data_IF_898034206580
#
_entry.id   IF_898034206580
#
_cell.length_a   1.000
_cell.length_b   1.000
_cell.length_c   1.000
_cell.angle_alpha   90.00
_cell.angle_beta   90.00
_cell.angle_gamma   90.00
#
_symmetry.space_group_name_H-M   'P 1'
#
loop_
_entity.id
_entity.type
_entity.pdbx_description
1 polymer ?
#
# COMPACT_ATOMS: atom_id res chain seq x y z
N UNK A 1 -9.52 27.81 -87.35
CA UNK A 1 -8.15 27.12 -87.08
C UNK A 1 -8.64 27.45 -85.72
N UNK A 2 -8.54 28.84 -84.84
CA UNK A 2 -8.52 28.97 -83.79
C UNK A 2 -9.59 28.23 -82.66
N UNK A 3 -11.01 27.60 -83.03
CA UNK A 3 -11.93 26.78 -82.18
C UNK A 3 -10.95 25.62 -82.16
N UNK A 4 -10.31 24.89 -82.81
CA UNK A 4 -9.86 23.69 -82.52
C UNK A 4 -8.67 23.82 -81.45
N UNK A 5 -7.88 24.77 -81.40
CA UNK A 5 -6.80 25.02 -80.28
C UNK A 5 -7.56 25.16 -79.35
N UNK A 6 -8.38 25.90 -78.91
CA UNK A 6 -9.34 26.16 -77.81
C UNK A 6 -9.97 25.05 -76.81
N UNK A 7 -10.35 24.13 -77.92
CA UNK A 7 -11.17 23.11 -77.21
C UNK A 7 -9.80 22.05 -76.96
N UNK A 8 -8.79 21.62 -77.57
CA UNK A 8 -7.43 21.49 -77.35
C UNK A 8 -6.90 21.88 -76.09
N UNK A 9 -7.15 23.09 -75.92
CA UNK A 9 -6.31 23.80 -74.51
C UNK A 9 -7.52 23.40 -73.08
N UNK A 10 -9.05 23.36 -74.01
CA UNK A 10 -10.43 22.81 -72.61
C UNK A 10 -9.75 21.21 -72.13
N UNK A 11 -9.15 20.42 -73.44
CA UNK A 11 -9.30 19.02 -72.40
C UNK A 11 -7.87 18.88 -71.92
N UNK A 12 -6.71 19.92 -72.18
CA UNK A 12 -5.70 19.68 -71.47
C UNK A 12 -5.51 20.29 -70.25
N UNK A 13 -6.66 21.28 -69.84
CA UNK A 13 -6.98 21.35 -68.50
C UNK A 13 -7.80 20.72 -67.90
N UNK A 14 -9.04 19.93 -68.92
CA UNK A 14 -10.14 19.02 -67.68
C UNK A 14 -8.81 17.51 -67.47
N UNK A 15 -8.26 17.30 -68.47
CA UNK A 15 -6.47 15.85 -68.01
C UNK A 15 -6.13 16.42 -67.05
N UNK A 16 -5.27 17.72 -66.69
CA UNK A 16 -5.10 18.30 -65.39
C UNK A 16 -6.07 18.34 -64.50
N UNK A 17 -6.71 18.60 -64.84
CA UNK A 17 -7.97 18.63 -63.34
C UNK A 17 -8.08 17.46 -62.76
N UNK A 18 -8.23 16.15 -63.64
CA UNK A 18 -8.43 15.22 -63.38
C UNK A 18 -7.40 14.25 -62.79
N UNK A 19 -5.69 14.60 -63.00
CA UNK A 19 -5.18 13.63 -62.32
C UNK A 19 -4.73 14.62 -61.00
N UNK A 20 -5.33 16.02 -60.83
CA UNK A 20 -5.26 16.26 -59.79
C UNK A 20 -6.26 16.08 -58.62
N UNK A 21 -7.41 15.79 -58.75
CA UNK A 21 -8.46 14.99 -58.66
C UNK A 21 -7.93 13.75 -57.67
N UNK A 22 -7.20 12.86 -58.56
CA UNK A 22 -6.82 11.69 -58.24
C UNK A 22 -5.48 11.64 -57.68
N UNK A 23 -4.78 12.74 -57.80
CA UNK A 23 -3.90 13.16 -56.40
C UNK A 23 -4.43 13.21 -54.88
N UNK A 24 -5.47 13.62 -54.91
CA UNK A 24 -6.40 14.78 -53.77
C UNK A 24 -7.25 13.04 -52.91
N UNK A 25 -7.84 12.27 -53.99
CA UNK A 25 -8.47 11.56 -53.54
C UNK A 25 -7.42 10.15 -52.94
N UNK A 26 -5.89 10.26 -53.81
CA UNK A 26 -4.99 9.45 -53.23
C UNK A 26 -4.52 9.60 -51.49
N UNK A 27 -4.47 10.48 -51.34
CA UNK A 27 -4.05 11.75 -50.45
C UNK A 27 -5.09 11.61 -48.98
N UNK A 28 -6.16 11.68 -49.42
CA UNK A 28 -7.36 11.39 -48.59
C UNK A 28 -7.52 10.01 -47.88
N UNK A 29 -7.51 9.50 -49.09
CA UNK A 29 -7.83 7.59 -48.43
C UNK A 29 -6.49 7.57 -47.48
N UNK A 30 -5.44 7.85 -47.77
CA UNK A 30 -4.27 7.81 -46.76
C UNK A 30 -4.79 8.43 -45.44
N UNK A 31 -5.21 9.94 -45.40
CA UNK A 31 -5.33 10.17 -44.09
C UNK A 31 -6.17 9.30 -43.35
N UNK A 32 -7.25 9.29 -43.96
CA UNK A 32 -8.58 8.24 -43.55
C UNK A 32 -7.79 7.04 -43.12
N UNK A 33 -7.16 6.29 -43.64
CA UNK A 33 -5.87 5.11 -43.21
C UNK A 33 -5.47 5.02 -41.69
N UNK A 34 -5.01 6.29 -41.92
CA UNK A 34 -3.75 6.61 -40.59
C UNK A 34 -4.59 7.40 -39.54
N UNK A 35 -5.44 8.10 -39.62
CA UNK A 35 -6.78 8.54 -38.91
C UNK A 35 -7.33 7.26 -38.13
N UNK A 36 -7.72 6.16 -38.90
CA UNK A 36 -8.48 4.75 -38.19
C UNK A 36 -7.08 4.26 -37.50
N UNK A 37 -6.50 4.20 -37.77
CA UNK A 37 -4.94 3.67 -36.76
C UNK A 37 -4.95 4.22 -35.94
N UNK A 38 -4.98 5.93 -35.92
CA UNK A 38 -4.28 6.24 -34.48
C UNK A 38 -5.46 6.31 -33.42
N UNK A 39 -6.70 6.09 -34.00
CA UNK A 39 -8.03 6.18 -33.52
C UNK A 39 -8.24 4.80 -32.42
N UNK A 40 -7.63 3.26 -33.04
CA UNK A 40 -7.94 1.91 -32.67
C UNK A 40 -6.70 2.03 -32.10
N UNK A 41 -5.77 2.85 -32.07
CA UNK A 41 -4.69 2.97 -31.20
C UNK A 41 -4.77 3.68 -29.87
N UNK A 42 -4.93 4.45 -29.82
CA UNK A 42 -5.87 5.23 -28.76
C UNK A 42 -6.78 4.52 -28.12
N UNK A 43 -7.96 4.33 -28.60
CA UNK A 43 -9.07 3.29 -28.15
C UNK A 43 -8.27 2.30 -27.16
N UNK A 44 -7.08 1.23 -27.99
CA UNK A 44 -6.66 -0.07 -27.56
C UNK A 44 -5.89 0.55 -25.75
N UNK A 45 -5.56 1.48 -25.80
CA UNK A 45 -4.32 2.11 -24.78
C UNK A 45 -5.44 2.28 -23.60
N UNK A 46 -6.48 3.43 -24.16
CA UNK A 46 -7.90 3.84 -23.46
C UNK A 46 -8.23 2.36 -22.56
N UNK A 47 -8.90 1.29 -23.13
CA UNK A 47 -8.58 0.07 -22.96
C UNK A 47 -8.34 -0.67 -21.82
N UNK A 48 -6.73 -0.73 -22.11
CA UNK A 48 -5.93 -1.32 -21.60
C UNK A 48 -5.76 -0.60 -19.85
N UNK A 49 -5.87 0.89 -20.18
CA UNK A 49 -5.78 1.72 -18.90
C UNK A 49 -6.78 1.24 -17.96
N UNK A 50 -8.22 1.13 -18.46
CA UNK A 50 -9.65 1.19 -17.69
C UNK A 50 -9.65 -0.61 -17.00
N UNK A 51 -9.01 -1.38 -17.82
CA UNK A 51 -8.61 -2.71 -17.30
C UNK A 51 -7.71 -2.78 -16.28
N UNK A 52 -6.65 -2.13 -16.21
CA UNK A 52 -5.65 -1.76 -15.15
C UNK A 52 -6.13 -1.66 -14.07
N UNK A 53 -7.12 -0.27 -14.00
CA UNK A 53 -7.54 0.28 -12.98
C UNK A 53 -8.70 -0.05 -12.36
N UNK A 54 -9.23 -1.32 -13.27
CA UNK A 54 -10.48 -2.12 -12.73
C UNK A 54 -9.76 -3.12 -11.79
N UNK A 55 -8.43 -3.64 -12.11
CA UNK A 55 -7.73 -4.80 -11.65
C UNK A 55 -7.27 -3.74 -10.26
N UNK A 56 -7.07 -2.70 -10.07
CA UNK A 56 -6.31 -2.49 -9.38
C UNK A 56 -7.07 -1.97 -8.29
N UNK A 57 -8.38 -1.32 -8.73
CA UNK A 57 -9.67 -1.35 -7.20
C UNK A 57 -9.54 -2.16 -6.95
N UNK A 58 -9.76 -4.03 -7.53
CA UNK A 58 -10.73 -4.98 -7.05
C UNK A 58 -9.40 -5.30 -6.06
N UNK A 59 -8.35 -5.30 -6.77
CA UNK A 59 -6.95 -5.41 -5.54
C UNK A 59 -6.89 -5.07 -4.49
N UNK A 60 -6.94 -3.63 -4.39
CA UNK A 60 -7.43 -3.04 -3.23
C UNK A 60 -8.52 -3.10 -2.37
N UNK A 61 -9.60 -3.67 -2.78
CA UNK A 61 -11.08 -4.56 -1.98
C UNK A 61 -10.51 -5.48 -1.33
N UNK A 62 -10.01 -6.76 -2.35
CA UNK A 62 -9.41 -7.89 -1.66
C UNK A 62 -8.51 -7.66 -0.89
N UNK A 63 -7.92 -6.81 -0.68
CA UNK A 63 -6.76 -6.57 0.31
C UNK A 63 -7.42 -6.05 1.73
N UNK A 64 -8.02 -4.92 1.45
CA UNK A 64 -8.67 -4.55 2.81
C UNK A 64 -10.24 -5.46 3.08
N UNK A 65 -10.33 -6.07 2.57
CA UNK A 65 -11.66 -7.65 2.86
C UNK A 65 -10.23 -8.80 3.79
N UNK A 66 -9.30 -8.74 3.14
CA UNK A 66 -8.38 -9.73 4.03
C UNK A 66 -8.10 -9.14 5.10
N UNK A 67 -7.70 -8.17 5.09
CA UNK A 67 -7.18 -6.87 6.52
C UNK A 67 -8.50 -7.38 7.71
N UNK A 68 -9.75 -6.65 7.20
CA UNK A 68 -10.45 -6.44 8.06
C UNK A 68 -11.03 -7.85 8.50
N UNK A 69 -11.30 -9.23 7.49
CA UNK A 69 -11.75 -9.99 8.59
C UNK A 69 -10.55 -11.04 9.17
N UNK A 70 -9.01 -10.45 8.99
CA UNK A 70 -7.70 -11.08 9.85
C UNK A 70 -7.72 -10.54 11.16
N UNK A 71 -8.41 -8.78 11.51
CA UNK A 71 -8.12 -8.05 12.32
C UNK A 71 -9.14 -8.71 13.44
N UNK A 72 -10.93 -9.01 12.35
CA UNK A 72 -11.58 -9.45 13.14
C UNK A 72 -11.57 -10.04 13.75
N UNK A 73 -10.91 -11.76 13.20
CA UNK A 73 -10.15 -12.78 13.75
C UNK A 73 -9.21 -12.30 14.60
N UNK A 74 -8.13 -11.79 14.86
CA UNK A 74 -7.80 -11.49 15.73
C UNK A 74 -8.31 -10.80 17.28
N UNK A 75 -9.12 -9.99 17.03
CA UNK A 75 -10.24 -9.52 17.76
C UNK A 75 -11.34 -10.20 18.94
N UNK A 76 -11.56 -11.23 17.58
CA UNK A 76 -12.48 -12.24 18.64
C UNK A 76 -11.52 -13.13 19.43
N UNK A 77 -10.36 -13.56 19.47
CA UNK A 77 -9.24 -13.97 19.97
C UNK A 77 -8.76 -13.47 21.19
N UNK A 78 -8.69 -12.10 20.95
CA UNK A 78 -8.37 -11.54 21.91
C UNK A 78 -9.85 -11.19 22.95
N UNK A 79 -10.60 -11.01 22.81
CA UNK A 79 -11.69 -11.13 23.50
C UNK A 79 -12.21 -12.55 23.92
N UNK A 80 -12.58 -13.38 23.46
CA UNK A 80 -12.56 -14.95 24.16
C UNK A 80 -11.26 -14.99 25.50
N UNK A 81 -9.88 -14.38 24.89
CA UNK A 81 -9.31 -14.55 26.28
C UNK A 81 -9.55 -13.73 27.36
N UNK A 82 -9.60 -12.31 26.76
CA UNK A 82 -10.19 -11.74 28.16
C UNK A 82 -11.00 -12.62 28.77
N UNK A 83 -12.16 -12.48 28.38
CA UNK A 83 -13.80 -13.28 29.15
C UNK A 83 -13.13 -14.86 30.22
N UNK A 84 -12.43 -15.44 28.92
CA UNK A 84 -11.31 -16.23 30.15
C UNK A 84 -10.79 -16.15 31.31
N UNK A 85 -10.36 -15.00 30.75
CA UNK A 85 -9.12 -14.42 32.48
C UNK A 85 -10.69 -13.80 33.41
N UNK A 86 -11.18 -13.05 32.83
CA UNK A 86 -12.95 -12.42 33.68
C UNK A 86 -13.41 -13.39 34.45
N UNK A 87 -13.85 -14.37 34.06
CA UNK A 87 -14.49 -15.57 34.62
C UNK A 87 -13.45 -16.19 35.40
N UNK A 88 -12.30 -16.59 35.19
CA UNK A 88 -11.54 -17.10 36.00
C UNK A 88 -11.04 -16.46 37.56
N UNK A 89 -11.64 -14.86 37.49
CA UNK A 89 -11.06 -13.86 38.35
C UNK A 89 -12.14 -13.47 38.97
N UNK A 90 -13.41 -13.58 38.48
CA UNK A 90 -14.53 -13.54 38.94
C UNK A 90 -14.99 -14.95 40.25
N UNK A 91 -14.42 -15.61 39.59
CA UNK A 91 -14.23 -17.29 40.24
C UNK A 91 -13.16 -17.03 41.60
N UNK A 92 -12.20 -16.74 41.38
CA UNK A 92 -11.03 -16.50 42.91
C UNK A 92 -11.71 -15.41 43.36
N UNK A 93 -12.20 -14.06 43.34
CA UNK A 93 -12.92 -13.11 43.96
C UNK A 93 -14.45 -13.90 44.52
N UNK A 94 -14.85 -14.67 44.11
CA UNK A 94 -15.96 -15.46 45.12
C UNK A 94 -15.41 -16.35 45.67
N UNK A 95 -14.57 -17.21 45.78
CA UNK A 95 -13.58 -17.74 46.40
C UNK A 95 -13.03 -16.82 47.84
N UNK A 96 -12.53 -16.09 48.04
CA UNK A 96 -11.96 -14.84 48.03
C UNK A 96 -13.16 -14.63 49.56
N UNK A 97 -14.40 -14.20 48.77
CA UNK A 97 -15.70 -13.63 49.85
C UNK A 97 -16.12 -14.71 50.39
N UNK A 98 -15.87 -16.17 49.85
CA UNK A 98 -16.45 -16.96 50.83
C UNK A 98 -15.37 -17.86 51.56
N UNK A 99 -14.14 -17.63 51.66
CA UNK A 99 -13.30 -18.49 52.41
C UNK A 99 -12.53 -17.35 52.75
N UNK A 100 -11.68 -16.42 51.70
CA UNK A 100 -10.38 -15.71 52.47
C UNK A 100 -11.03 -14.93 53.43
N UNK A 101 -11.91 -14.49 53.76
CA UNK A 101 -12.16 -13.55 54.93
C UNK A 101 -12.39 -14.55 56.30
N UNK A 102 -13.13 -15.69 56.07
CA UNK A 102 -12.72 -16.56 57.38
C UNK A 102 -11.67 -16.80 57.80
N UNK A 103 -10.48 -17.40 56.41
CA UNK A 103 -9.29 -18.15 57.09
C UNK A 103 -8.43 -16.59 57.46
N UNK A 104 -8.59 -15.22 57.36
CA UNK A 104 -7.82 -14.39 57.50
C UNK A 104 -8.40 -13.85 58.89
N UNK A 105 -9.62 -13.71 59.28
CA UNK A 105 -9.71 -14.03 60.73
C UNK A 105 -9.81 -14.78 61.65
N UNK A 106 -9.54 -16.16 61.04
CA UNK A 106 -8.80 -17.06 61.84
C UNK A 106 -7.51 -17.01 61.89
N UNK A 107 -6.51 -16.79 60.97
CA UNK A 107 -5.51 -16.88 61.70
C UNK A 107 -4.75 -15.25 62.18
N UNK A 108 -5.95 -14.13 62.29
CA UNK A 108 -6.15 -13.02 63.28
C UNK A 108 -6.39 -13.31 64.68
N UNK A 109 -7.46 -14.48 64.80
CA UNK A 109 -7.66 -14.87 66.34
C UNK A 109 -6.52 -16.43 66.56
N UNK A 110 -5.91 -16.63 65.72
CA UNK A 110 -4.50 -17.85 65.92
C UNK A 110 -3.80 -16.88 66.03
N UNK A 111 -3.41 -16.13 65.86
CA UNK A 111 -2.25 -14.79 65.93
C UNK A 111 -2.59 -13.77 67.39
N UNK A 112 -3.69 -14.05 67.91
CA UNK A 112 -3.96 -13.59 69.64
C UNK A 112 -2.98 -14.66 70.66
N UNK A 113 -2.54 -15.39 69.84
CA UNK A 113 -1.54 -16.20 70.94
C UNK A 113 0.05 -16.27 70.87
N UNK A 114 0.43 -15.71 69.90
CA UNK A 114 1.70 -15.37 69.57
C UNK A 114 1.79 -13.95 68.74
N UNK A 115 2.26 -13.37 69.34
CA UNK A 115 3.01 -11.72 69.25
C UNK A 115 2.40 -11.50 67.34
N UNK A 116 1.15 -10.95 68.08
CA UNK A 116 0.17 -9.96 66.47
C UNK A 116 1.21 -8.79 66.59
N UNK A 117 1.88 -8.70 65.86
CA UNK A 117 3.42 -7.46 65.68
C UNK A 117 2.10 -6.45 64.69
N UNK A 118 1.70 -5.57 65.01
CA UNK A 118 0.74 -4.59 64.23
C UNK A 118 1.20 -3.84 63.04
N UNK A 119 0.66 -3.58 62.25
CA UNK A 119 1.24 -2.97 60.84
C UNK A 119 1.85 -1.32 61.24
N UNK A 120 0.82 -1.08 62.29
CA UNK A 120 1.75 0.18 62.97
C UNK A 120 2.78 0.15 64.00
N UNK A 121 3.54 -1.09 64.06
CA UNK A 121 4.30 -0.99 65.25
C UNK A 121 5.93 -1.56 63.92
N UNK A 122 5.76 -1.71 62.84
CA UNK A 122 6.82 -1.78 61.70
C UNK A 122 6.94 -1.10 61.52
N UNK A 123 8.44 -0.97 61.53
CA UNK A 123 9.34 0.71 60.94
C UNK A 123 9.81 0.23 59.65
N UNK A 124 9.05 0.73 58.21
CA UNK A 124 9.79 1.00 57.25
C UNK A 124 10.67 1.01 57.21
N UNK A 125 11.21 2.14 57.54
CA UNK A 125 12.43 3.43 57.56
C UNK A 125 13.95 2.26 57.98
N UNK A 126 13.43 1.21 59.20
CA UNK A 126 14.50 0.54 59.32
C UNK A 126 15.34 -0.60 58.48
N UNK A 127 14.74 -0.84 57.25
CA UNK A 127 14.91 -1.90 56.25
C UNK A 127 14.50 -1.45 55.27
N UNK A 128 14.88 -0.32 54.67
CA UNK A 128 14.83 0.11 53.31
C UNK A 128 16.06 0.15 52.69
N UNK A 129 17.22 -0.72 52.77
CA UNK A 129 18.35 -1.35 52.23
C UNK A 129 17.85 -2.60 51.52
N UNK A 130 17.34 -3.54 52.00
CA UNK A 130 16.89 -4.79 52.14
C UNK A 130 15.36 -4.63 50.90
N UNK A 131 14.79 -3.80 51.07
CA UNK A 131 13.52 -3.32 50.08
C UNK A 131 13.99 -2.89 48.99
N UNK A 132 15.23 -1.79 49.09
CA UNK A 132 16.41 -1.54 47.35
C UNK A 132 16.88 -2.65 46.99
N UNK A 133 17.17 -3.61 47.48
CA UNK A 133 17.78 -4.98 47.16
C UNK A 133 16.66 -5.94 46.51
N UNK A 134 15.90 -5.84 46.80
CA UNK A 134 14.63 -6.57 46.21
C UNK A 134 14.02 -6.03 45.07
N UNK A 135 13.39 -4.40 45.41
CA UNK A 135 13.05 -3.98 43.93
C UNK A 135 13.97 -3.05 43.46
N UNK A 136 15.46 -3.23 43.21
CA UNK A 136 16.68 -3.12 42.80
C UNK A 136 17.05 -3.83 41.30
N UNK A 137 17.01 -5.53 41.63
CA UNK A 137 17.36 -6.30 40.96
C UNK A 137 16.67 -6.48 39.39
N UNK A 138 15.52 -6.12 39.53
CA UNK A 138 14.50 -6.82 37.91
C UNK A 138 14.36 -5.57 37.63
N UNK A 139 14.77 -4.12 38.03
CA UNK A 139 14.52 -3.03 37.15
C UNK A 139 15.62 -2.54 36.09
N UNK A 140 16.70 -3.26 36.18
CA UNK A 140 17.69 -2.84 35.30
C UNK A 140 17.72 -3.57 34.11
N UNK A 141 17.29 -4.42 33.48
CA UNK A 141 17.28 -5.21 32.38
C UNK A 141 16.07 -4.70 31.48
N UNK A 142 14.80 -4.17 31.61
CA UNK A 142 13.90 -3.94 31.03
C UNK A 142 14.17 -1.99 30.06
N UNK A 143 15.21 -1.44 29.92
CA UNK A 143 15.20 -0.36 29.31
C UNK A 143 16.00 -0.17 28.11
N UNK A 144 17.03 -1.67 27.92
CA UNK A 144 17.81 -1.86 26.66
C UNK A 144 17.15 -2.82 25.94
N UNK A 145 15.70 -2.38 25.08
CA UNK A 145 15.55 -3.21 23.97
C UNK A 145 15.03 -2.15 22.90
N UNK A 146 15.38 -1.12 23.26
CA UNK A 146 14.56 -0.12 22.04
C UNK A 146 15.54 1.10 21.28
N UNK A 147 16.96 0.27 21.11
CA UNK A 147 17.90 1.16 20.12
C UNK A 147 18.45 0.21 19.29
N UNK A 148 18.72 -0.28 18.04
CA UNK A 148 19.19 -0.48 17.42
C UNK A 148 18.64 -1.89 16.74
N UNK A 149 17.85 -1.62 15.71
CA UNK A 149 17.80 -2.21 14.51
C UNK A 149 17.25 -1.60 13.17
N UNK A 150 18.63 -0.46 12.88
CA UNK A 150 18.61 0.10 11.38
C UNK A 150 19.77 -0.67 10.72
N UNK A 151 19.58 -0.92 9.12
CA UNK A 151 20.59 -0.77 8.43
C UNK A 151 20.91 -3.05 8.15
N UNK A 152 20.22 -3.30 7.47
CA UNK A 152 20.59 -4.72 6.58
C UNK A 152 20.16 -3.40 4.59
N UNK A 153 21.16 -2.85 4.20
CA UNK A 153 20.94 -2.04 3.12
C UNK A 153 21.77 -3.28 1.88
N UNK A 154 21.02 -3.22 0.68
CA UNK A 154 21.47 -3.88 -0.50
C UNK A 154 21.44 -5.22 -1.33
N UNK A 155 20.33 -5.46 -1.66
CA UNK A 155 20.43 -5.30 -2.97
C UNK A 155 19.43 -5.62 -4.37
N UNK A 156 18.87 -4.31 -4.67
CA UNK A 156 17.75 -3.89 -5.72
C UNK A 156 19.08 -4.62 -6.92
N UNK A 157 18.97 -5.47 -8.04
CA UNK A 157 19.55 -5.24 -9.62
C UNK A 157 18.86 -4.05 -10.18
N UNK A 158 18.98 -3.42 -9.99
CA UNK A 158 19.15 -2.47 -11.11
C UNK A 158 19.45 -3.00 -12.45
N UNK A 159 18.31 -3.35 -13.57
CA UNK A 159 19.00 -3.74 -14.57
C UNK A 159 17.82 -2.68 -15.58
N UNK A 160 18.33 -1.36 -15.48
CA UNK A 160 18.12 -0.50 -16.61
C UNK A 160 18.21 -1.15 -18.13
N UNK A 161 18.11 -1.54 -18.76
CA UNK A 161 17.90 -1.48 -20.25
C UNK A 161 17.44 -0.52 -21.13
N UNK A 162 18.47 0.50 -20.86
CA UNK A 162 18.06 1.65 -22.32
C UNK A 162 17.84 1.03 -23.59
N UNK A 163 16.50 0.98 -24.00
CA UNK A 163 16.35 0.88 -25.03
C UNK A 163 15.62 2.10 -26.00
N UNK A 164 16.77 3.07 -25.96
CA UNK A 164 16.30 3.98 -27.05
C UNK A 164 15.90 3.54 -28.15
N UNK A 165 14.74 3.63 -28.51
CA UNK A 165 13.90 3.16 -29.56
C UNK A 165 13.84 5.24 -30.21
N UNK A 166 15.00 4.98 -30.76
CA UNK A 166 15.05 6.47 -31.41
C UNK A 166 14.03 6.83 -32.75
N UNK A 167 13.28 7.28 -32.95
CA UNK A 167 12.41 7.42 -33.67
C UNK A 167 13.00 8.60 -34.90
N UNK A 168 13.55 7.59 -35.64
CA UNK A 168 14.16 8.55 -37.23
C UNK A 168 12.96 8.25 -38.29
N UNK A 169 11.84 9.38 -38.02
CA UNK A 169 11.42 9.64 -39.35
C UNK A 169 11.76 10.70 -39.96
N UNK A 170 12.79 10.95 -41.05
CA UNK A 170 12.84 11.57 -42.07
C UNK A 170 12.67 13.01 -42.21
N UNK A 171 13.66 14.06 -41.77
CA UNK A 171 13.06 14.83 -42.56
C UNK A 171 14.14 15.09 -43.73
N UNK A 172 14.30 14.75 -44.98
CA UNK A 172 14.73 15.03 -46.51
C UNK A 172 14.69 16.46 -46.74
N UNK A 173 15.02 17.50 -46.41
CA UNK A 173 15.48 18.99 -46.89
C UNK A 173 16.05 18.64 -48.11
N UNK A 174 16.55 18.68 -49.41
CA UNK A 174 17.52 18.94 -50.32
C UNK A 174 18.18 20.69 -50.23
N UNK A 175 18.63 20.74 -50.02
CA UNK A 175 19.99 21.99 -49.93
C UNK A 175 19.97 22.35 -51.62
N UNK A 176 19.26 23.17 -51.70
CA UNK A 176 19.98 23.84 -53.52
C UNK A 176 20.63 24.34 -53.44
N UNK A 177 22.15 24.04 -53.73
CA UNK A 177 23.22 24.91 -54.32
C UNK A 177 22.63 26.69 -55.19
N UNK A 178 22.73 27.86 -54.21
CA UNK A 178 23.13 28.83 -54.62
C UNK A 178 24.67 29.24 -54.45
N UNK A 179 25.34 29.29 -55.67
CA UNK A 179 26.71 29.98 -55.44
C UNK A 179 27.24 29.53 -57.24
#
# INVERSE_FOLDING_TARGET
>A
MSKIGELEGIFEEVEDALMNLEDVIETQELQERQLDHRFQLAMYKEKKLADFEDMKVKLGEEHAHRVFEYEKKQEAVLRERQNTFQEAFEEELQQYKTHGIKELRKRVSSQSSATSVSLEEIDLEEDISALDDFLGEDNAEETNLKAEEQESSDNEPNNGANVETNISSTDDTPQDQKQ
#
